data_IF_665521275395
#
_entry.id   IF_665521275395
#
_cell.length_a   1.000
_cell.length_b   1.000
_cell.length_c   1.000
_cell.angle_alpha   90.00
_cell.angle_beta   90.00
_cell.angle_gamma   90.00
#
_symmetry.space_group_name_H-M   'P 1'
#
loop_
_entity.id
_entity.type
_entity.pdbx_description
1 polymer ?
#
# COMPACT_ATOMS: atom_id res chain seq x y z
N UNK A 1 -13.53 -4.66 8.67
CA UNK A 1 -12.04 -5.80 8.24
C UNK A 1 -11.22 -5.40 9.17
N UNK A 2 -11.09 -6.68 9.83
CA UNK A 2 -9.70 -6.51 10.88
C UNK A 2 -8.31 -6.87 10.15
N UNK A 3 -6.94 -6.43 11.31
CA UNK A 3 -5.67 -6.63 10.45
C UNK A 3 -4.63 -6.26 9.57
N UNK A 4 -5.71 -5.04 9.34
CA UNK A 4 -5.12 -4.21 7.99
C UNK A 4 -4.00 -3.21 9.17
N UNK A 5 -2.61 -3.12 8.61
CA UNK A 5 -1.71 -2.42 8.72
C UNK A 5 -0.50 -1.65 7.92
N UNK A 6 -0.62 -0.49 8.06
CA UNK A 6 0.31 0.25 6.98
C UNK A 6 1.97 -0.29 7.18
N UNK A 7 2.11 -0.57 6.41
CA UNK A 7 3.85 -0.89 6.25
C UNK A 7 4.87 0.23 6.57
N UNK A 8 5.83 0.27 7.06
CA UNK A 8 7.08 1.19 7.15
C UNK A 8 8.13 1.02 6.38
N UNK A 9 7.73 1.09 4.72
CA UNK A 9 9.08 1.07 3.89
C UNK A 9 10.18 1.58 3.70
N UNK A 10 10.82 1.18 2.72
CA UNK A 10 12.26 1.69 2.39
C UNK A 10 11.84 3.20 1.67
N UNK A 11 12.28 4.27 1.85
CA UNK A 11 11.72 5.53 0.83
C UNK A 11 12.11 5.37 -0.38
N UNK A 12 12.94 4.94 -0.82
CA UNK A 12 13.27 4.81 -2.30
C UNK A 12 12.59 4.03 -3.00
N UNK A 13 12.01 2.55 -2.59
CA UNK A 13 11.01 1.91 -2.99
C UNK A 13 10.21 2.42 -3.20
N UNK A 14 9.96 2.89 -1.79
CA UNK A 14 8.02 3.19 -1.83
C UNK A 14 8.03 4.47 -2.95
N UNK A 15 9.11 5.17 -3.09
CA UNK A 15 9.06 6.28 -4.12
C UNK A 15 8.88 5.80 -5.29
N UNK A 16 9.69 5.06 -6.15
CA UNK A 16 9.56 4.27 -7.42
C UNK A 16 8.62 3.65 -7.62
N UNK A 17 7.92 2.82 -6.51
CA UNK A 17 6.83 1.82 -6.43
C UNK A 17 5.82 2.80 -6.85
N UNK A 18 5.58 4.14 -6.31
CA UNK A 18 4.69 4.69 -6.32
C UNK A 18 4.62 6.16 -7.81
N UNK A 19 5.45 6.00 -8.10
CA UNK A 19 5.53 6.54 -9.53
C UNK A 19 5.25 5.74 -10.15
N UNK A 20 5.50 4.22 -10.52
CA UNK A 20 4.69 3.27 -11.14
C UNK A 20 3.35 2.96 -11.15
N UNK A 21 2.45 3.66 -10.09
CA UNK A 21 1.45 3.58 -9.58
C UNK A 21 0.22 4.71 -10.32
N UNK A 22 0.69 5.63 -11.07
CA UNK A 22 0.45 6.99 -11.52
C UNK A 22 -1.20 6.26 -12.78
N UNK A 23 -2.09 6.52 -12.44
CA UNK A 23 -2.84 6.06 -13.36
C UNK A 23 -2.85 4.80 -14.18
N UNK A 24 -2.38 3.52 -13.21
CA UNK A 24 -2.30 2.24 -13.67
C UNK A 24 -3.63 1.44 -12.51
N UNK A 25 -2.88 0.03 -12.76
CA UNK A 25 -3.79 -0.82 -12.13
C UNK A 25 -3.11 -1.86 -10.91
N UNK A 26 -3.24 -2.29 -10.21
CA UNK A 26 -2.34 -2.96 -8.51
C UNK A 26 -1.78 -4.32 -9.44
N UNK A 27 -2.15 -4.98 -10.45
CA UNK A 27 -1.66 -6.09 -11.61
C UNK A 27 -0.71 -5.56 -12.08
N UNK A 28 -0.32 -4.57 -12.52
CA UNK A 28 0.22 -4.21 -13.38
C UNK A 28 1.57 -3.46 -12.74
N UNK A 29 1.28 -2.52 -11.80
CA UNK A 29 2.04 -2.07 -11.33
C UNK A 29 3.16 -3.15 -10.04
N UNK A 30 2.11 -4.34 -9.98
CA UNK A 30 2.89 -5.06 -9.10
C UNK A 30 3.80 -5.85 -10.72
N UNK A 31 3.89 -6.27 -11.68
CA UNK A 31 4.48 -6.82 -12.37
C UNK A 31 5.47 -5.59 -12.64
N UNK A 32 5.01 -4.56 -13.06
CA UNK A 32 6.19 -2.91 -13.23
C UNK A 32 7.42 -3.27 -12.19
N UNK A 33 7.44 -2.91 -10.90
CA UNK A 33 7.83 -3.15 -9.85
C UNK A 33 9.03 -4.31 -9.70
N UNK A 34 8.08 -5.83 -10.02
CA UNK A 34 9.13 -7.26 -10.04
C UNK A 34 9.74 -6.98 -11.51
N UNK A 35 9.77 -6.19 -12.67
CA UNK A 35 10.29 -6.11 -14.37
C UNK A 35 11.66 -4.96 -13.18
N UNK A 36 11.54 -3.76 -12.77
CA UNK A 36 12.21 -2.93 -12.35
C UNK A 36 12.98 -3.67 -11.78
N UNK A 37 13.15 -4.26 -10.41
CA UNK A 37 14.23 -4.75 -10.02
C UNK A 37 15.20 -6.28 -10.52
N UNK A 38 14.31 -6.63 -11.69
CA UNK A 38 14.92 -7.68 -12.52
C UNK A 38 16.18 -7.14 -13.26
N UNK A 39 15.72 -5.81 -13.91
CA UNK A 39 16.62 -5.29 -14.73
C UNK A 39 17.65 -4.43 -14.01
N UNK A 40 17.72 -3.70 -12.76
CA UNK A 40 18.11 -2.77 -12.11
C UNK A 40 18.57 -3.31 -10.98
N UNK A 41 18.23 -3.96 -10.41
CA UNK A 41 18.19 -4.93 -8.71
C UNK A 41 19.09 -5.94 -8.75
N UNK A 42 19.99 -5.96 -7.34
CA UNK A 42 20.83 -7.23 -7.57
C UNK A 42 20.48 -8.57 -7.55
N UNK A 43 21.13 -9.59 -8.38
CA UNK A 43 20.05 -10.94 -7.58
C UNK A 43 20.07 -11.20 -6.57
N UNK A 44 19.74 -11.72 -5.77
CA UNK A 44 19.56 -11.92 -4.24
C UNK A 44 19.35 -13.47 -4.42
N UNK A 45 19.23 -14.64 -4.97
CA UNK A 45 18.94 -16.32 -5.27
C UNK A 45 17.51 -16.25 -5.92
N UNK A 46 17.44 -17.83 -5.66
CA UNK A 46 16.16 -18.45 -6.30
C UNK A 46 15.36 -18.92 -5.00
N UNK A 47 14.22 -19.27 -4.91
CA UNK A 47 13.06 -19.99 -4.16
C UNK A 47 12.63 -20.74 -4.87
N UNK A 48 12.75 -22.13 -4.80
CA UNK A 48 12.19 -22.91 -6.15
C UNK A 48 12.28 -22.79 -7.66
N UNK A 49 11.24 -22.18 -7.99
CA UNK A 49 11.10 -21.67 -9.05
C UNK A 49 11.70 -20.28 -9.88
N UNK A 50 11.73 -19.39 -8.67
CA UNK A 50 11.75 -17.70 -8.80
C UNK A 50 12.51 -17.35 -8.04
N UNK A 51 12.98 -16.27 -9.10
CA UNK A 51 14.08 -15.37 -9.26
C UNK A 51 13.63 -14.24 -8.39
N UNK A 52 14.97 -14.03 -6.82
CA UNK A 52 14.32 -12.59 -6.36
C UNK A 52 15.49 -11.49 -6.53
N UNK A 53 15.24 -10.57 -7.17
CA UNK A 53 16.09 -9.49 -6.74
C UNK A 53 15.78 -7.79 -6.07
N UNK A 54 17.02 -7.51 -5.59
CA UNK A 54 16.82 -6.27 -5.00
C UNK A 54 15.97 -5.26 -5.50
N UNK A 55 15.69 -4.51 -4.79
CA UNK A 55 14.99 -2.77 -5.27
C UNK A 55 16.30 -2.38 -5.59
N UNK A 56 16.10 -1.63 -6.96
CA UNK A 56 17.34 -1.09 -7.48
C UNK A 56 18.16 0.12 -6.64
N UNK A 57 19.32 0.00 -6.84
CA UNK A 57 20.15 1.66 -6.27
C UNK A 57 19.92 2.73 -6.97
N UNK A 58 19.21 3.79 -6.47
CA UNK A 58 18.80 5.00 -7.06
C UNK A 58 19.91 5.57 -8.32
N UNK A 59 21.10 5.29 -7.46
CA UNK A 59 22.49 5.82 -8.99
C UNK A 59 21.89 5.08 -10.34
N UNK A 60 21.68 3.77 -10.26
CA UNK A 60 21.68 2.77 -11.25
C UNK A 60 19.95 3.20 -12.23
N UNK A 61 19.50 3.77 -11.72
CA UNK A 61 17.99 4.77 -12.54
C UNK A 61 18.03 5.92 -12.91
N UNK A 62 19.02 6.49 -13.00
CA UNK A 62 19.72 7.59 -14.04
C UNK A 62 19.90 7.29 -15.12
N UNK A 63 19.65 8.61 -16.07
CA UNK A 63 19.98 8.79 -17.13
C UNK A 63 19.34 8.60 -18.04
N UNK A 64 19.53 8.92 -19.58
CA UNK A 64 18.68 8.52 -20.36
C UNK A 64 18.42 7.39 -21.23
N UNK A 65 19.72 6.88 -21.09
CA UNK A 65 20.00 5.11 -21.28
C UNK A 65 18.71 4.22 -20.48
N UNK A 66 18.56 4.46 -19.33
CA UNK A 66 17.83 4.26 -18.10
C UNK A 66 16.52 4.71 -18.74
N UNK A 67 16.13 5.58 -19.16
CA UNK A 67 14.62 5.99 -19.67
C UNK A 67 14.29 5.31 -20.74
N UNK A 68 15.23 5.42 -21.68
CA UNK A 68 15.26 4.39 -23.19
C UNK A 68 14.92 2.98 -22.85
N UNK A 69 15.36 2.48 -22.23
CA UNK A 69 15.37 0.96 -21.81
C UNK A 69 13.87 0.71 -20.99
N UNK A 70 13.98 1.46 -19.89
CA UNK A 70 12.55 1.14 -19.42
C UNK A 70 11.03 1.78 -20.36
N UNK A 71 11.27 2.16 -21.40
CA UNK A 71 10.55 2.46 -22.24
C UNK A 71 10.14 0.89 -23.27
N UNK A 72 11.61 0.71 -23.24
CA UNK A 72 11.04 -0.37 -24.36
C UNK A 72 10.84 -1.46 -23.53
N UNK A 73 10.76 -1.66 -22.50
CA UNK A 73 10.01 -3.04 -21.59
C UNK A 73 8.81 -2.31 -20.74
N UNK A 74 8.21 -1.53 -21.26
CA UNK A 74 6.67 -1.30 -21.37
C UNK A 74 6.66 -0.47 -20.17
N UNK A 75 7.04 0.52 -19.11
CA UNK A 75 6.96 1.20 -18.28
C UNK A 75 6.28 2.65 -19.27
N UNK A 76 6.27 3.12 -20.39
CA UNK A 76 5.64 3.97 -20.99
C UNK A 76 6.13 5.47 -20.46
N UNK A 77 4.86 6.51 -20.66
CA UNK A 77 5.93 7.79 -20.01
C UNK A 77 6.47 7.60 -18.54
N UNK A 78 5.84 6.73 -17.74
CA UNK A 78 6.35 6.80 -16.30
C UNK A 78 8.29 6.70 -15.88
N UNK A 79 8.65 5.91 -16.95
CA UNK A 79 10.26 5.92 -17.58
C UNK A 79 10.61 7.04 -17.58
N UNK A 80 10.39 7.97 -18.20
CA UNK A 80 10.99 9.34 -18.16
C UNK A 80 10.95 9.75 -16.64
N UNK A 81 9.30 9.31 -15.91
CA UNK A 81 9.72 9.97 -14.37
C UNK A 81 10.95 9.42 -13.54
N UNK A 82 10.75 8.43 -13.45
CA UNK A 82 11.75 7.12 -12.88
C UNK A 82 13.50 8.14 -13.41
N UNK A 83 13.85 7.97 -14.70
CA UNK A 83 15.31 8.08 -14.75
C UNK A 83 15.14 10.10 -14.58
N UNK A 84 14.67 10.89 -14.54
CA UNK A 84 14.64 12.09 -13.88
C UNK A 84 14.16 12.39 -12.49
N UNK A 85 13.47 11.10 -12.02
CA UNK A 85 13.45 12.09 -10.17
C UNK A 85 14.83 11.40 -9.97
N UNK A 86 15.43 10.19 -9.99
CA UNK A 86 16.64 9.36 -9.49
C UNK A 86 17.99 10.48 -10.20
N UNK A 87 17.37 11.19 -11.02
CA UNK A 87 18.70 12.06 -11.74
C UNK A 87 18.29 13.77 -10.97
N UNK A 88 17.53 14.05 -10.66
CA UNK A 88 17.06 15.27 -9.63
C UNK A 88 17.78 15.02 -8.34
N UNK A 89 17.08 13.94 -7.88
CA UNK A 89 17.64 13.69 -6.32
C UNK A 89 19.12 13.61 -6.13
N UNK A 90 19.88 12.98 -7.17
CA UNK A 90 21.60 12.68 -6.91
C UNK A 90 21.94 13.71 -7.82
N UNK A 91 21.58 14.82 -8.12
CA UNK A 91 22.03 16.19 -8.25
C UNK A 91 21.64 17.52 -7.15
N UNK A 92 20.66 17.48 -6.60
CA UNK A 92 20.16 18.53 -5.66
C UNK A 92 20.18 17.98 -4.38
N UNK A 93 20.48 16.44 -4.09
CA UNK A 93 20.52 16.06 -2.63
C UNK A 93 21.56 15.08 -2.94
N UNK A 94 22.00 14.85 -1.40
CA UNK A 94 22.94 13.61 -1.04
C UNK A 94 21.83 12.18 -1.10
N UNK A 95 22.16 11.11 -1.14
CA UNK A 95 21.54 9.85 -1.35
C UNK A 95 21.07 9.47 0.11
N UNK A 96 20.94 9.97 1.38
CA UNK A 96 20.24 9.71 2.37
C UNK A 96 19.38 10.34 2.59
N UNK A 97 18.93 11.55 1.98
CA UNK A 97 17.66 12.93 1.49
C UNK A 97 16.62 12.25 1.69
N UNK A 98 15.79 11.32 0.97
CA UNK A 98 14.71 10.99 1.36
C UNK A 98 14.38 10.46 2.44
N UNK A 99 15.23 9.31 3.67
CA UNK A 99 15.91 9.36 4.83
C UNK A 99 15.60 10.33 5.78
N UNK A 100 16.11 11.16 5.93
CA UNK A 100 16.54 12.13 6.56
C UNK A 100 14.65 13.06 6.64
N UNK A 101 14.01 13.09 5.52
CA UNK A 101 12.46 13.48 5.31
C UNK A 101 11.71 13.02 6.04
N UNK A 102 11.72 11.57 6.72
CA UNK A 102 10.92 10.75 8.50
C UNK A 102 11.34 12.02 9.58
N UNK A 103 12.61 12.58 9.71
CA UNK A 103 12.32 14.04 10.63
C UNK A 103 11.53 15.31 10.35
N UNK A 104 11.43 15.20 9.01
CA UNK A 104 10.99 16.56 8.64
C UNK A 104 9.35 16.65 9.17
N UNK A 105 8.18 17.98 8.92
CA UNK A 105 7.21 17.92 9.05
C UNK A 105 6.51 17.24 8.22
N UNK A 106 5.04 16.54 7.99
CA UNK A 106 4.58 15.96 7.22
C UNK A 106 4.22 17.14 6.10
N UNK A 107 4.18 18.46 6.10
CA UNK A 107 4.23 19.55 5.11
C UNK A 107 5.09 19.58 4.33
N UNK A 108 6.31 19.48 5.34
CA UNK A 108 7.82 19.75 4.55
C UNK A 108 8.58 18.52 3.64
N UNK A 109 7.96 17.19 4.18
CA UNK A 109 7.87 16.08 3.28
C UNK A 109 6.95 16.41 2.12
N UNK A 110 5.99 16.79 2.72
CA UNK A 110 5.01 16.41 1.20
C UNK A 110 5.90 17.49 -0.04
N UNK A 111 5.29 18.42 0.33
CA UNK A 111 6.10 20.00 -0.25
C UNK A 111 7.69 19.47 -1.22
N UNK A 112 8.36 18.52 -0.23
CA UNK A 112 9.96 18.65 -0.95
C UNK A 112 9.65 17.39 -1.76
N UNK A 113 8.63 16.23 -1.47
CA UNK A 113 8.42 15.31 -2.69
C UNK A 113 7.61 15.69 -3.70
N UNK A 114 6.72 16.99 -3.86
CA UNK A 114 5.70 17.28 -4.80
C UNK A 114 6.77 18.29 -6.06
N UNK A 115 8.19 18.44 -5.59
CA UNK A 115 8.75 19.13 -6.44
C UNK A 115 9.78 18.27 -7.67
N UNK A 116 9.64 16.73 -6.96
CA UNK A 116 10.22 16.02 -7.57
C UNK A 116 9.60 15.09 -8.82
N UNK A 117 10.43 15.05 -10.35
CA UNK A 117 9.73 15.10 -11.80
C UNK A 117 8.80 13.61 -11.45
N UNK A 118 7.26 14.01 -11.61
CA UNK A 118 6.21 12.84 -11.97
C UNK A 118 5.32 12.46 -10.43
N UNK A 119 6.09 13.50 -9.67
CA UNK A 119 5.42 13.51 -7.94
C UNK A 119 4.71 14.25 -7.79
N UNK A 120 3.02 14.23 -8.02
CA UNK A 120 2.42 14.90 -7.73
C UNK A 120 1.90 14.34 -6.12
N UNK A 121 0.37 15.26 -5.62
CA UNK A 121 -0.03 15.34 -4.19
C UNK A 121 0.00 13.98 -4.39
N UNK A 122 -0.84 13.10 -4.70
CA UNK A 122 -1.28 11.59 -4.52
C UNK A 122 0.29 10.69 -4.49
N UNK A 123 0.99 10.84 -4.97
CA UNK A 123 2.38 10.12 -5.04
C UNK A 123 2.75 10.38 -3.77
N UNK A 124 3.23 11.97 -3.18
CA UNK A 124 3.65 12.53 -2.29
C UNK A 124 3.15 12.09 -0.69
N UNK A 125 1.56 11.73 -0.54
CA UNK A 125 1.05 11.27 0.22
C UNK A 125 1.11 9.89 0.53
N UNK A 126 1.48 9.06 -0.78
CA UNK A 126 1.76 7.87 -0.39
C UNK A 126 2.98 7.33 -0.14
N UNK A 127 4.18 8.49 -0.27
CA UNK A 127 5.62 8.25 0.30
C UNK A 127 5.59 8.57 1.74
N UNK A 128 4.56 9.72 1.70
CA UNK A 128 4.66 10.34 3.18
C UNK A 128 4.06 9.26 4.41
N UNK A 129 3.13 8.03 3.93
CA UNK A 129 2.25 7.53 4.56
C UNK A 129 2.95 6.39 4.97
N UNK A 130 3.21 5.76 3.72
CA UNK A 130 3.76 3.96 3.91
C UNK A 130 5.79 4.12 3.78
N UNK A 131 6.54 5.08 4.20
CA UNK A 131 7.79 5.23 4.41
C UNK A 131 8.53 5.98 5.14
N UNK A 132 7.50 7.99 5.54
CA UNK A 132 8.37 8.51 6.13
C UNK A 132 7.17 8.90 7.10
N UNK A 133 6.84 7.90 7.96
CA UNK A 133 6.30 8.02 9.23
C UNK A 133 5.57 9.32 9.24
N UNK A 134 4.66 9.92 8.55
CA UNK A 134 3.57 10.79 8.39
C UNK A 134 1.87 10.13 8.21
N UNK A 135 1.72 9.49 9.47
CA UNK A 135 0.11 8.67 9.82
C UNK A 135 -0.55 9.90 9.65
N UNK A 136 -0.70 11.32 10.04
CA UNK A 136 -1.70 12.09 9.12
C UNK A 136 -1.74 12.18 7.28
N UNK A 137 -0.87 11.54 6.70
CA UNK A 137 -0.93 11.98 5.18
C UNK A 137 -2.05 10.78 4.86
N UNK A 138 -3.13 11.20 3.81
CA UNK A 138 -4.02 10.74 3.50
C UNK A 138 -4.00 10.96 1.53
N UNK A 139 -3.54 9.85 1.67
CA UNK A 139 -3.65 9.64 -0.53
C UNK A 139 -4.65 9.77 -0.39
N UNK A 140 -5.35 10.50 -1.43
CA UNK A 140 -6.42 10.29 -2.47
C UNK A 140 -6.68 10.10 -3.42
N UNK A 141 -7.17 9.12 -4.02
CA UNK A 141 -7.25 8.88 -5.70
C UNK A 141 -8.80 8.60 -5.87
N UNK A 142 -8.69 8.26 -6.89
CA UNK A 142 -10.32 8.11 -7.71
C UNK A 142 -11.44 7.09 -6.67
N UNK A 143 -10.82 6.24 -5.88
CA UNK A 143 -11.51 5.39 -4.77
C UNK A 143 -12.05 5.96 -3.66
N UNK A 144 -10.71 6.84 -2.98
CA UNK A 144 -10.90 7.27 -2.04
C UNK A 144 -11.50 8.36 -1.91
N UNK A 145 -11.96 9.30 -3.07
CA UNK A 145 -12.71 9.77 -3.44
C UNK A 145 -14.14 9.77 -3.32
N UNK A 146 -14.54 8.32 -3.99
CA UNK A 146 -15.78 7.88 -4.26
C UNK A 146 -16.15 7.43 -2.79
N UNK A 147 -14.77 7.07 -1.98
CA UNK A 147 -15.72 6.29 -0.81
C UNK A 147 -16.40 7.59 0.15
N UNK A 148 -15.67 8.72 0.05
CA UNK A 148 -15.75 9.67 0.66
C UNK A 148 -16.90 10.99 0.31
N UNK A 149 -17.47 10.42 -1.13
CA UNK A 149 -18.74 11.02 -1.14
C UNK A 149 -19.52 10.63 -1.26
N UNK A 150 -19.55 9.18 -0.97
CA UNK A 150 -20.46 8.50 -0.23
C UNK A 150 -21.22 8.24 0.89
N UNK A 151 -19.73 8.10 1.78
CA UNK A 151 -19.93 7.77 2.95
C UNK A 151 -19.93 9.53 4.34
N UNK A 152 -18.95 10.23 3.99
CA UNK A 152 -18.63 11.39 4.28
C UNK A 152 -18.96 12.40 3.97
N UNK A 153 -18.78 12.79 2.77
CA UNK A 153 -18.71 14.28 2.20
C UNK A 153 -20.34 13.94 1.13
N UNK A 154 -21.24 13.71 0.93
CA UNK A 154 -22.14 13.85 -0.19
C UNK A 154 -22.33 14.80 -1.10
N UNK A 155 -21.91 16.12 -0.73
CA UNK A 155 -21.92 17.21 -1.62
C UNK A 155 -20.47 17.21 -2.76
N UNK A 156 -19.66 15.94 -2.76
CA UNK A 156 -18.89 15.66 -3.54
C UNK A 156 -19.06 14.63 -4.49
N UNK A 157 -20.16 13.99 -4.49
CA UNK A 157 -21.08 13.09 -5.67
C UNK A 157 -21.12 13.86 -6.86
N UNK A 158 -21.79 15.36 -6.77
CA UNK A 158 -22.43 16.10 -7.96
C UNK A 158 -20.75 16.38 -8.64
N UNK A 159 -19.57 16.85 -7.63
CA UNK A 159 -18.17 17.38 -8.06
C UNK A 159 -17.43 16.59 -9.58
N UNK A 160 -17.37 17.07 -10.48
CA UNK A 160 -16.64 16.23 -11.36
C UNK A 160 -15.47 15.88 -11.68
N UNK A 161 -14.64 16.45 -10.87
CA UNK A 161 -13.03 16.29 -10.92
C UNK A 161 -12.35 16.53 -10.19
N UNK A 162 -11.47 15.87 -9.22
CA UNK A 162 -10.76 15.69 -8.14
C UNK A 162 -9.86 17.15 -8.46
N UNK A 163 -10.05 17.89 -8.55
CA UNK A 163 -9.26 19.33 -8.88
C UNK A 163 -8.00 19.29 -6.86
N UNK A 164 -7.08 20.06 -7.30
CA UNK A 164 -6.52 20.16 -5.92
C UNK A 164 -7.14 20.50 -4.47
N UNK A 165 -8.20 21.27 -4.84
CA UNK A 165 -8.75 22.12 -3.65
C UNK A 165 -9.69 20.91 -3.11
N UNK A 166 -10.44 19.94 -3.60
CA UNK A 166 -11.25 18.74 -3.17
C UNK A 166 -10.10 18.21 -2.83
N UNK A 167 -8.77 17.54 -3.47
CA UNK A 167 -7.82 16.73 -2.63
C UNK A 167 -8.17 17.33 -1.16
N UNK A 168 -7.25 18.61 -1.32
CA UNK A 168 -6.57 19.14 -0.10
C UNK A 168 -8.30 18.82 1.11
N UNK A 169 -9.52 19.61 0.67
CA UNK A 169 -10.81 19.20 1.63
C UNK A 169 -10.99 18.00 2.06
N UNK A 170 -10.55 16.46 0.98
CA UNK A 170 -10.68 15.13 1.05
C UNK A 170 -10.04 14.82 2.95
N UNK A 171 -8.37 15.29 2.47
CA UNK A 171 -7.41 15.09 3.16
C UNK A 171 -7.65 15.52 4.63
N UNK A 172 -8.38 16.99 4.83
CA UNK A 172 -8.48 17.94 5.64
C UNK A 172 -9.58 17.53 6.73
N UNK A 173 -10.15 16.83 5.97
CA UNK A 173 -11.79 16.32 6.43
C UNK A 173 -10.82 14.90 6.84
N UNK A 174 -10.08 14.26 6.83
CA UNK A 174 -9.77 12.98 7.36
C UNK A 174 -8.88 13.15 8.52
N UNK A 175 -8.29 14.10 8.71
CA UNK A 175 -7.15 14.54 9.39
C UNK A 175 -8.50 14.89 10.79
N UNK A 176 -9.28 15.82 10.19
CA UNK A 176 -9.98 16.44 11.24
C UNK A 176 -11.01 15.23 12.04
N UNK A 177 -11.15 14.05 11.26
CA UNK A 177 -12.25 12.96 12.01
C UNK A 177 -11.26 11.71 12.32
N UNK A 178 -10.13 11.46 12.09
CA UNK A 178 -9.11 10.34 12.76
C UNK A 178 -8.20 10.86 13.59
N UNK A 179 -7.59 12.10 13.51
CA UNK A 179 -6.61 12.68 14.24
C UNK A 179 -5.02 12.08 13.42
N UNK A 180 -4.51 12.31 14.04
CA UNK A 180 -3.35 11.71 14.04
C UNK A 180 -2.78 10.56 12.75
N UNK A 181 -3.64 9.63 12.81
CA UNK A 181 -3.38 8.41 12.28
C UNK A 181 -4.94 8.55 10.68
N UNK A 182 -4.92 9.51 10.30
CA UNK A 182 -6.01 9.83 9.38
C UNK A 182 -5.38 8.76 8.25
N UNK A 183 -4.08 8.77 7.68
CA UNK A 183 -4.27 7.38 6.86
C UNK A 183 -4.12 6.43 6.97
N UNK A 184 -3.67 6.04 8.51
CA UNK A 184 -3.85 4.44 8.59
C UNK A 184 -5.52 4.17 8.05
N UNK A 185 -6.86 5.06 9.05
CA UNK A 185 -7.69 5.17 8.62
C UNK A 185 -8.30 4.89 7.53
N UNK A 186 -7.53 5.94 6.72
CA UNK A 186 -7.90 5.87 4.99
C UNK A 186 -7.50 4.18 4.49
N UNK A 187 -6.49 3.76 4.90
CA UNK A 187 -5.96 2.70 4.43
C UNK A 187 -6.87 1.68 4.99
N UNK A 188 -7.76 1.30 5.96
CA UNK A 188 -8.51 0.69 6.58
C UNK A 188 -9.77 0.76 5.10
N UNK A 189 -10.16 1.65 5.38
CA UNK A 189 -11.78 2.06 4.08
C UNK A 189 -10.80 1.97 3.02
N UNK A 190 -9.84 2.15 2.23
CA UNK A 190 -9.90 1.75 1.10
C UNK A 190 -9.57 0.34 0.66
N UNK A 191 -8.96 -0.18 1.91
CA UNK A 191 -8.66 -1.80 1.79
C UNK A 191 -10.11 -2.61 1.94
N UNK A 192 -11.29 -2.05 2.97
CA UNK A 192 -12.65 -2.35 2.92
C UNK A 192 -13.16 -2.14 0.77
N UNK A 193 -13.11 -1.49 0.36
CA UNK A 193 -13.59 -1.23 -0.79
C UNK A 193 -13.20 -1.70 -2.22
N UNK A 194 -12.11 -2.32 -1.66
CA UNK A 194 -11.19 -3.25 -2.92
C UNK A 194 -12.09 -3.73 -3.19
N UNK A 195 -12.26 -4.18 -4.29
CA UNK A 195 -13.36 -5.68 -4.66
C UNK A 195 -13.23 -7.01 -4.54
N UNK A 196 -11.96 -7.69 -4.08
CA UNK A 196 -11.31 -8.92 -3.62
C UNK A 196 -11.66 -8.91 -2.23
N UNK A 197 -12.03 -8.02 -1.70
CA UNK A 197 -12.21 -7.92 0.06
C UNK A 197 -13.94 -7.47 -0.09
N UNK A 198 -14.43 -6.90 -1.08
CA UNK A 198 -16.01 -7.31 -1.00
C UNK A 198 -16.23 -8.38 -0.84
N UNK A 199 -16.46 -9.41 -1.28
CA UNK A 199 -16.86 -10.77 -1.40
C UNK A 199 -16.12 -11.37 0.22
N UNK A 200 -15.45 -10.93 0.71
CA UNK A 200 -15.27 -11.81 2.36
C UNK A 200 -16.09 -11.26 3.28
N UNK A 201 -16.73 -9.57 2.84
CA UNK A 201 -18.01 -9.52 3.79
C UNK A 201 -19.45 -9.62 3.14
N UNK A 202 -19.47 -10.25 2.49
CA UNK A 202 -20.60 -11.12 1.81
C UNK A 202 -20.96 -12.20 2.50
N UNK A 203 -19.87 -13.18 2.60
CA UNK A 203 -19.29 -13.94 3.14
C UNK A 203 -19.79 -14.06 4.59
N UNK A 204 -19.50 -12.88 5.40
CA UNK A 204 -19.44 -12.98 6.58
C UNK A 204 -20.74 -12.52 7.05
N UNK A 205 -21.85 -11.68 6.22
CA UNK A 205 -23.12 -11.64 6.62
C UNK A 205 -23.64 -12.33 6.02
N UNK A 206 -23.91 -13.37 5.65
CA UNK A 206 -24.29 -14.75 5.33
C UNK A 206 -23.86 -15.69 6.10
N UNK A 207 -22.73 -15.70 6.89
CA UNK A 207 -22.98 -16.63 8.46
C UNK A 207 -23.51 -15.48 9.50
N UNK A 208 -23.38 -14.47 9.80
CA UNK A 208 -24.18 -13.68 10.97
C UNK A 208 -25.46 -14.05 10.56
N UNK A 209 -26.37 -13.96 9.56
CA UNK A 209 -27.89 -14.16 9.52
C UNK A 209 -28.35 -15.55 9.51
N UNK A 210 -27.53 -16.51 9.19
CA UNK A 210 -27.78 -17.96 9.47
C UNK A 210 -27.66 -18.27 10.69
N UNK A 211 -26.22 -17.75 11.52
CA UNK A 211 -26.46 -17.90 12.96
C UNK A 211 -27.39 -16.96 14.04
N UNK A 212 -28.03 -16.13 13.50
CA UNK A 212 -29.35 -15.22 13.86
C UNK A 212 -30.86 -16.58 14.23
N UNK A 213 -31.25 -17.17 13.41
CA UNK A 213 -31.71 -18.29 12.80
C UNK A 213 -32.09 -19.44 13.55
N UNK A 214 -31.47 -20.02 14.52
CA UNK A 214 -31.24 -20.89 15.28
C UNK A 214 -31.16 -20.90 16.44
N UNK A 215 -31.78 -20.49 17.44
CA UNK A 215 -32.18 -20.67 19.05
C UNK A 215 -33.34 -20.18 19.30
N UNK A 216 -33.84 -21.84 18.89
CA UNK A 216 -35.13 -21.96 19.72
C UNK A 216 -34.59 -22.80 20.71
N UNK A 217 -34.93 -22.76 21.86
CA UNK A 217 -34.42 -23.51 23.21
C UNK A 217 -34.83 -24.82 23.01
N UNK A 218 -33.99 -26.03 23.56
CA UNK A 218 -34.63 -27.24 23.84
C UNK A 218 -33.49 -27.44 25.28
N UNK A 219 -33.93 -27.60 26.13
CA UNK A 219 -33.24 -27.63 27.63
C UNK A 219 -33.38 -29.05 27.33
N UNK A 220 -32.07 -29.95 27.52
CA UNK A 220 -31.93 -31.28 28.72
C UNK A 220 -30.73 -31.97 28.78
N UNK A 221 -30.71 -32.47 29.61
CA UNK A 221 -29.67 -32.94 30.59
C UNK A 221 -28.92 -33.79 30.28
N UNK A 222 -27.68 -34.20 31.41
CA UNK A 222 -27.04 -35.65 30.91
C UNK A 222 -26.18 -36.39 30.00
N UNK A 223 -25.03 -36.55 30.01
CA UNK A 223 -24.44 -37.52 30.92
C UNK A 223 -22.65 -37.45 30.24
N UNK A 224 -21.62 -37.56 31.15
CA UNK A 224 -20.03 -38.01 30.73
C UNK A 224 -19.52 -39.14 29.94
N UNK A 225 -19.13 -39.20 28.76
CA UNK A 225 -17.89 -40.06 28.39
C UNK A 225 -16.82 -39.51 28.15
N UNK A 226 -15.93 -40.22 28.51
CA UNK A 226 -13.98 -39.74 28.36
C UNK A 226 -13.47 -39.63 27.03
N UNK A 227 -13.17 -38.92 26.71
CA UNK A 227 -11.45 -38.44 26.29
C UNK A 227 -10.58 -39.96 26.39
N UNK A 228 -10.30 -40.78 25.21
CA UNK A 228 -9.27 -41.86 25.52
C UNK A 228 -8.31 -40.81 24.51
N UNK A 229 -7.16 -40.28 24.94
CA UNK A 229 -6.05 -39.75 24.23
C UNK A 229 -4.47 -40.93 24.63
N UNK A 230 -4.63 -41.15 23.27
CA UNK A 230 -3.15 -41.97 23.35
C UNK A 230 -2.03 -41.88 22.42
N UNK A 231 -0.97 -40.91 23.55
CA UNK A 231 0.37 -40.62 22.55
C UNK A 231 1.24 -40.92 23.78
N UNK A 232 1.90 -41.89 22.57
CA UNK A 232 3.39 -42.16 22.64
C UNK A 232 3.71 -42.55 23.77
N UNK A 233 4.89 -43.96 23.46
CA UNK A 233 6.15 -43.93 23.97
C UNK A 233 7.28 -45.14 23.25
N UNK A 234 7.88 -44.18 22.18
CA UNK A 234 8.98 -44.91 21.80
C UNK A 234 10.10 -44.81 22.89
N UNK A 235 10.32 -45.84 23.24
CA UNK A 235 11.39 -46.28 24.39
C UNK A 235 13.17 -46.50 23.86
N UNK A 236 13.80 -45.90 24.22
CA UNK A 236 14.87 -46.17 24.26
C UNK A 236 16.04 -47.94 24.39
N UNK A 237 16.96 -48.59 23.51
CA UNK A 237 17.90 -48.74 23.78
C UNK A 237 18.28 -50.58 23.57
N UNK A 238 19.56 -51.18 22.99
CA UNK A 238 20.07 -52.00 23.40
C UNK A 238 19.58 -53.46 22.90
N UNK A 239 19.83 -53.90 22.02
CA UNK A 239 21.25 -55.14 22.06
C UNK A 239 22.18 -54.63 20.59
#
# INVERSE_FOLDING_TARGET
>A
MRGVRVLRQDPVETLFAFICSSNNNIPRISGMVEKLCHEYGEFLGEIGDVAYYAFPNMKDLKGSRVEEHLRSVGFGYRAKFISQCASYILQHHDSEWLEILRSASYNDAHAALCQLPGVGAKVADCVCLMSLDKHEAVPVDTHVWQITAKHYMPHLVTTKSLTAKVYKQIGDHYRALFGEYAGWAQSVLFTADLKRFQDTQSISHANLKSSSSKRSVESQSKSTSSYKVSAKKKKKSSK
#
